data_IF_291703829002
#
_entry.id   IF_291703829002
#
_cell.length_a   1.000
_cell.length_b   1.000
_cell.length_c   1.000
_cell.angle_alpha   90.00
_cell.angle_beta   90.00
_cell.angle_gamma   90.00
#
_symmetry.space_group_name_H-M   'P 1'
#
loop_
_entity.id
_entity.type
_entity.pdbx_description
1 polymer ?
#
# COMPACT_ATOMS: atom_id res chain seq x y z
N UNK A 1 7.40 2.51 -4.18
CA UNK A 1 7.45 1.96 -2.83
C UNK A 1 8.05 0.69 -2.88
N UNK A 2 8.33 -0.18 -3.56
CA UNK A 2 9.01 -1.73 -3.44
C UNK A 2 10.59 -0.97 -4.01
N UNK A 3 10.47 -0.08 -5.22
CA UNK A 3 12.20 0.15 -5.38
C UNK A 3 12.36 1.65 -4.06
N UNK A 4 12.00 2.28 -3.45
CA UNK A 4 12.60 2.89 -2.37
C UNK A 4 12.77 2.14 -1.39
N UNK A 5 12.04 1.02 -0.62
CA UNK A 5 12.51 0.09 0.14
C UNK A 5 13.61 -0.66 0.22
N UNK A 6 13.61 -1.19 -1.44
CA UNK A 6 14.71 -2.12 -2.02
C UNK A 6 16.28 -1.09 -2.10
N UNK A 7 16.25 0.35 -2.36
CA UNK A 7 17.34 1.36 -2.60
C UNK A 7 17.99 1.34 -1.71
N UNK A 8 17.26 1.43 -0.07
CA UNK A 8 17.88 1.08 1.01
C UNK A 8 18.51 0.09 1.91
N UNK A 9 18.53 -1.29 1.34
CA UNK A 9 19.51 -2.26 1.87
C UNK A 9 20.89 -2.33 0.77
N UNK A 10 22.06 -3.00 1.88
CA UNK A 10 22.97 -2.77 1.37
C UNK A 10 23.04 -4.12 0.49
N UNK A 11 22.85 -5.33 1.01
CA UNK A 11 23.06 -6.24 0.77
C UNK A 11 21.56 -7.43 -0.26
N UNK A 12 21.81 -8.37 -0.72
CA UNK A 12 20.62 -9.03 -1.73
C UNK A 12 19.92 -9.77 -0.85
N UNK A 13 20.14 -10.05 0.39
CA UNK A 13 19.92 -10.85 1.10
C UNK A 13 18.40 -9.87 1.99
N UNK A 14 18.80 -8.93 2.11
CA UNK A 14 17.96 -7.66 3.11
C UNK A 14 17.10 -7.38 2.19
N UNK A 15 17.04 -7.66 0.95
CA UNK A 15 15.92 -7.11 -0.07
C UNK A 15 14.53 -7.65 0.72
N UNK A 16 14.51 -9.23 0.81
CA UNK A 16 13.56 -10.00 0.88
C UNK A 16 12.82 -9.47 2.22
N UNK A 17 13.56 -9.24 3.43
CA UNK A 17 13.49 -8.18 4.34
C UNK A 17 12.70 -7.05 4.38
N UNK A 18 13.06 -6.24 3.86
CA UNK A 18 13.00 -4.85 2.99
C UNK A 18 11.49 -4.94 2.30
N UNK A 19 10.97 -5.94 1.86
CA UNK A 19 9.81 -5.78 0.92
C UNK A 19 8.61 -6.95 1.85
N UNK A 20 9.24 -7.07 2.86
CA UNK A 20 8.09 -8.28 3.70
C UNK A 20 7.14 -7.15 3.78
N UNK A 21 6.99 -6.22 4.10
CA UNK A 21 5.55 -5.44 4.29
C UNK A 21 5.01 -5.11 3.57
N UNK A 22 5.00 -4.92 1.98
CA UNK A 22 4.25 -4.40 1.01
C UNK A 22 3.83 -6.01 0.56
N UNK A 23 4.61 -6.83 0.56
CA UNK A 23 4.61 -8.03 0.04
C UNK A 23 2.98 -8.48 1.23
N UNK A 24 3.11 -8.12 2.25
CA UNK A 24 1.83 -8.82 3.47
C UNK A 24 0.78 -8.60 2.49
N UNK A 25 0.94 -7.12 2.54
CA UNK A 25 -0.66 -6.04 1.70
C UNK A 25 -1.06 -6.73 0.68
N UNK A 26 -0.21 -7.15 -0.15
CA UNK A 26 -0.84 -7.73 -1.70
C UNK A 26 -1.23 -9.23 -1.34
N UNK A 27 -0.90 -10.26 -0.80
CA UNK A 27 -0.92 -11.24 -0.32
C UNK A 27 -2.35 -11.19 1.05
N UNK A 28 -2.53 -10.40 1.83
CA UNK A 28 -3.87 -10.21 2.45
C UNK A 28 -5.07 -9.85 1.44
N UNK A 29 -4.87 -8.84 0.11
CA UNK A 29 -5.58 -8.08 -0.71
C UNK A 29 -6.03 -9.59 -1.55
N UNK A 30 -5.50 -10.52 -2.01
CA UNK A 30 -5.60 -11.62 -2.32
C UNK A 30 -6.32 -12.96 -1.59
N UNK A 31 -6.19 -12.87 -0.20
CA UNK A 31 -7.12 -13.77 0.61
C UNK A 31 -8.27 -12.87 0.79
N UNK A 32 -8.70 -12.14 0.88
CA UNK A 32 -9.94 -10.91 1.37
C UNK A 32 -10.74 -11.12 -0.20
N UNK A 33 -10.14 -11.43 -1.49
CA UNK A 33 -10.69 -11.31 -2.65
C UNK A 33 -11.40 -12.41 -2.52
N UNK A 34 -10.99 -13.72 -1.98
CA UNK A 34 -11.89 -14.89 -1.72
C UNK A 34 -12.75 -14.81 -0.80
N UNK A 35 -12.28 -14.40 0.32
CA UNK A 35 -13.07 -14.20 0.93
C UNK A 35 -14.35 -13.38 1.04
N UNK A 36 -14.47 -12.75 0.24
CA UNK A 36 -14.66 -10.98 -0.22
C UNK A 36 -16.12 -11.88 -1.14
N UNK A 37 -15.95 -12.84 -2.24
CA UNK A 37 -16.14 -13.40 -3.41
C UNK A 37 -17.78 -13.95 -2.79
N UNK A 38 -17.49 -14.42 -1.57
CA UNK A 38 -18.91 -15.06 -1.25
C UNK A 38 -20.02 -14.46 -0.55
N UNK A 39 -19.74 -12.89 -0.41
CA UNK A 39 -20.29 -12.15 0.80
C UNK A 39 -19.76 -10.57 0.32
N UNK A 40 -19.90 -10.01 -1.02
CA UNK A 40 -19.62 -8.66 -2.02
C UNK A 40 -19.81 -8.07 -1.15
N UNK A 41 -21.58 -7.71 -0.34
CA UNK A 41 -21.81 -6.64 0.39
C UNK A 41 -22.03 -6.68 1.58
N UNK A 42 -20.91 -7.30 2.00
CA UNK A 42 -20.69 -7.52 3.46
C UNK A 42 -20.18 -5.87 4.04
N UNK A 43 -20.31 -5.32 4.86
CA UNK A 43 -19.92 -4.18 4.92
C UNK A 43 -18.09 -3.88 5.32
N UNK A 44 -17.25 -4.76 5.94
CA UNK A 44 -15.89 -5.41 5.68
C UNK A 44 -15.21 -5.14 4.21
N UNK A 45 -16.22 -5.97 3.56
CA UNK A 45 -15.57 -5.79 1.99
C UNK A 45 -15.99 -4.52 1.15
N UNK A 46 -17.10 -3.52 1.67
CA UNK A 46 -17.66 -2.14 1.14
C UNK A 46 -16.02 -1.27 1.09
N UNK A 47 -15.84 -1.56 3.21
CA UNK A 47 -14.65 -0.91 3.58
C UNK A 47 -13.80 -1.20 2.84
N UNK A 48 -13.20 -2.03 2.68
CA UNK A 48 -12.04 -2.44 2.30
C UNK A 48 -11.79 -2.29 1.34
N UNK A 49 -12.38 -2.24 0.27
CA UNK A 49 -12.66 -1.88 -1.40
C UNK A 49 -12.66 -0.52 -1.91
N UNK A 50 -12.75 0.66 -0.30
CA UNK A 50 -12.22 1.97 -0.34
C UNK A 50 -10.67 2.45 -0.16
N UNK A 51 -9.90 1.10 0.36
CA UNK A 51 -8.89 1.33 1.34
C UNK A 51 -7.57 0.79 -0.11
N UNK A 52 -6.59 2.32 -0.56
CA UNK A 52 -6.00 2.22 -1.50
C UNK A 52 -5.21 1.01 -1.94
N UNK A 53 -5.04 0.17 -1.21
CA UNK A 53 -3.76 -1.57 -1.45
C UNK A 53 -4.79 -2.13 -1.55
N UNK A 54 -5.98 -2.41 -1.40
CA UNK A 54 -6.75 -3.01 -1.27
C UNK A 54 -8.24 -2.72 -2.40
N UNK A 55 -8.24 -1.42 -2.72
CA UNK A 55 -8.72 -1.26 -4.09
C UNK A 55 -8.63 -2.19 -4.79
N UNK A 56 -7.57 -2.16 -5.73
CA UNK A 56 -7.28 -3.53 -7.08
C UNK A 56 -8.08 -4.63 -7.01
N UNK A 57 -8.07 -5.08 -5.50
CA UNK A 57 -8.52 -6.54 -5.56
C UNK A 57 -9.97 -6.54 -5.36
N UNK A 58 -10.53 -5.81 -4.15
CA UNK A 58 -11.67 -5.87 -3.65
C UNK A 58 -12.94 -5.12 -4.23
N UNK A 59 -12.21 -3.81 -4.66
CA UNK A 59 -13.57 -3.43 -5.89
C UNK A 59 -13.05 -3.83 -7.23
N UNK A 60 -12.39 -4.21 -8.04
CA UNK A 60 -12.68 -5.10 -8.96
C UNK A 60 -13.37 -6.23 -8.76
N UNK A 61 -13.53 -7.14 -7.64
CA UNK A 61 -14.75 -8.01 -7.36
C UNK A 61 -15.61 -7.79 -7.58
N UNK A 62 -16.52 -6.55 -6.48
CA UNK A 62 -17.31 -5.97 -6.19
C UNK A 62 -17.68 -5.64 -7.70
N UNK A 63 -17.32 -4.70 -8.82
CA UNK A 63 -17.43 -4.62 -9.89
C UNK A 63 -18.06 -5.76 -10.75
N UNK A 64 -16.77 -6.76 -10.69
CA UNK A 64 -17.19 -8.10 -11.64
C UNK A 64 -18.73 -8.87 -10.83
N UNK A 65 -19.40 -8.66 -9.61
CA UNK A 65 -20.35 -9.46 -9.17
C UNK A 65 -21.72 -7.80 -9.06
N UNK A 66 -21.21 -7.00 -10.47
CA UNK A 66 -22.30 -6.15 -10.06
C UNK A 66 -23.16 -5.19 -8.59
N UNK A 67 -22.15 -5.65 -7.53
CA UNK A 67 -22.66 -4.91 -6.14
C UNK A 67 -21.89 -3.63 -5.87
N UNK A 68 -21.04 -2.97 -6.95
CA UNK A 68 -20.67 -1.38 -6.95
C UNK A 68 -21.25 -1.03 -7.57
N UNK A 69 -21.72 0.51 -7.00
CA UNK A 69 -22.60 1.42 -7.89
C UNK A 69 -21.59 1.88 -8.21
N UNK A 70 -21.75 2.84 -9.66
CA UNK A 70 -20.59 3.47 -10.36
C UNK A 70 -20.23 4.61 -9.63
N UNK A 71 -20.64 5.41 -8.69
CA UNK A 71 -20.34 6.22 -7.69
C UNK A 71 -18.85 5.86 -6.78
N UNK A 72 -18.97 4.31 -6.70
CA UNK A 72 -18.55 3.87 -5.76
C UNK A 72 -16.84 4.14 -6.51
N UNK A 73 -17.20 3.74 -7.73
CA UNK A 73 -16.02 3.41 -8.81
C UNK A 73 -15.24 4.61 -8.92
N UNK A 74 -15.77 5.89 -9.09
CA UNK A 74 -15.42 7.32 -9.60
C UNK A 74 -14.64 7.89 -8.18
N UNK A 75 -15.17 7.72 -6.63
CA UNK A 75 -14.65 8.07 -5.72
C UNK A 75 -13.36 6.75 -5.58
N UNK A 76 -13.13 5.81 -5.68
CA UNK A 76 -12.17 4.34 -5.59
C UNK A 76 -10.71 5.06 -6.13
N UNK A 77 -11.06 5.67 -7.52
CA UNK A 77 -10.12 6.03 -8.61
C UNK A 77 -9.40 7.29 -8.01
N UNK A 78 -10.54 8.62 -7.21
CA UNK A 78 -9.97 9.27 -6.73
C UNK A 78 -8.86 9.46 -5.65
N UNK A 79 -9.17 8.44 -4.57
CA UNK A 79 -8.68 7.89 -3.53
C UNK A 79 -7.24 7.09 -3.57
N UNK A 80 -7.26 6.30 -5.14
CA UNK A 80 -6.28 5.68 -5.36
C UNK A 80 -5.06 6.92 -5.74
N UNK A 81 -5.64 8.03 -6.62
CA UNK A 81 -4.74 8.65 -7.04
C UNK A 81 -3.97 9.86 -5.90
N UNK A 82 -5.15 9.91 -5.03
CA UNK A 82 -4.37 10.68 -4.00
C UNK A 82 -3.67 9.93 -3.08
N UNK A 83 -3.76 8.27 -3.36
CA UNK A 83 -2.23 8.05 -2.33
C UNK A 83 -1.53 7.67 -3.36
N UNK A 84 -1.60 7.55 -4.55
CA UNK A 84 -0.45 7.14 -5.47
C UNK A 84 0.54 8.61 -5.12
N UNK A 85 -0.08 10.16 -5.16
CA UNK A 85 0.23 11.14 -4.94
C UNK A 85 1.20 10.57 -3.52
N UNK A 86 0.73 10.75 -2.32
CA UNK A 86 1.01 10.36 -1.42
C UNK A 86 2.37 9.44 -0.94
N UNK A 87 2.42 8.32 -1.51
CA UNK A 87 3.34 7.25 -1.38
C UNK A 87 4.29 7.57 -2.20
N UNK A 88 4.06 8.36 -3.11
CA UNK A 88 5.39 9.48 -3.88
C UNK A 88 5.94 10.05 -3.35
N UNK A 89 5.54 11.04 -2.97
CA UNK A 89 5.61 12.27 -1.95
C UNK A 89 6.53 11.12 -0.68
N UNK A 90 5.98 10.15 0.15
CA UNK A 90 7.03 9.65 0.99
C UNK A 90 7.76 8.92 0.36
N UNK A 91 7.88 8.38 -0.50
CA UNK A 91 9.20 7.44 -1.09
C UNK A 91 10.31 8.65 -1.50
N UNK A 92 9.66 9.42 -2.24
CA UNK A 92 10.50 10.48 -2.76
C UNK A 92 11.10 11.24 -1.26
N UNK A 93 10.43 11.29 -0.18
CA UNK A 93 11.01 11.88 1.29
C UNK A 93 12.13 10.84 1.79
N UNK A 94 11.37 9.98 1.95
CA UNK A 94 12.54 8.50 2.45
C UNK A 94 13.56 8.22 1.68
N UNK A 95 14.16 8.93 0.33
CA UNK A 95 14.84 8.42 -0.81
C UNK A 95 15.58 9.59 0.15
N UNK A 96 15.32 11.01 0.13
CA UNK A 96 16.28 12.29 0.37
C UNK A 96 16.62 11.81 1.59
N UNK A 97 15.90 11.83 2.68
CA UNK A 97 16.91 10.93 3.80
C UNK A 97 17.75 9.54 4.09
N UNK A 98 17.24 8.92 2.93
CA UNK A 98 18.35 7.71 2.94
C UNK A 98 19.64 7.85 2.52
N UNK A 99 19.90 9.23 1.16
CA UNK A 99 20.92 9.10 0.93
C UNK A 99 21.88 10.02 1.63
N UNK A 100 21.47 11.01 2.69
CA UNK A 100 22.32 11.53 3.94
C UNK A 100 22.25 10.83 4.69
N UNK A 101 21.89 9.93 5.22
CA UNK A 101 22.27 8.77 5.99
C UNK A 101 23.13 7.71 5.69
N UNK A 102 24.98 8.22 6.03
CA UNK A 102 26.06 7.42 6.31
C UNK A 102 25.74 6.06 6.89
N UNK A 103 25.06 4.99 6.02
CA UNK A 103 24.94 3.79 5.81
C UNK A 103 24.60 3.12 7.50
N UNK A 104 23.67 3.60 8.43
CA UNK A 104 23.19 3.11 9.60
C UNK A 104 22.21 3.10 9.00
N UNK A 105 21.02 1.85 9.40
CA UNK A 105 20.02 1.52 9.26
C UNK A 105 18.59 2.33 9.99
N UNK A 106 17.75 2.92 9.90
CA UNK A 106 17.35 3.33 10.73
C UNK A 106 15.81 2.30 10.77
N UNK A 107 15.91 2.70 12.09
CA UNK A 107 14.38 1.48 13.08
C UNK A 107 13.49 2.17 12.56
N UNK A 108 12.13 1.38 12.44
CA UNK A 108 11.15 1.48 12.14
C UNK A 108 10.41 2.51 12.71
N UNK A 109 10.89 3.01 13.89
CA UNK A 109 10.65 4.33 14.59
C UNK A 109 11.09 5.89 14.11
N UNK A 110 12.47 5.40 14.32
CA UNK A 110 13.22 6.55 13.39
C UNK A 110 12.61 7.01 11.81
N UNK A 111 12.27 5.56 11.14
CA UNK A 111 11.37 6.02 9.53
C UNK A 111 10.07 6.79 10.12
N UNK A 112 9.62 6.62 11.13
CA UNK A 112 8.07 6.99 11.32
C UNK A 112 8.48 8.83 11.85
N UNK A 113 9.65 8.97 12.39
CA UNK A 113 9.72 9.80 13.15
C UNK A 113 10.63 11.23 11.99
N UNK A 114 11.04 10.27 11.27
CA UNK A 114 11.85 11.09 9.82
C UNK A 114 10.40 11.62 8.94
N UNK A 115 9.58 10.79 8.70
CA UNK A 115 8.92 11.26 8.02
C UNK A 115 7.83 11.90 8.42
N UNK A 116 7.51 12.70 9.51
CA UNK A 116 6.93 13.38 10.52
C UNK A 116 7.51 14.41 11.53
N UNK A 117 8.78 14.23 11.61
CA UNK A 117 9.12 15.33 11.92
C UNK A 117 10.21 16.17 10.89
N UNK A 118 9.83 17.59 11.15
CA UNK A 118 10.93 18.78 10.48
C UNK A 118 11.94 18.08 10.43
#
# INVERSE_FOLDING_TARGET
LYAGLSAMVKRQDEVQNATILPRMLVTIGYLLFYLGASSPNAPWTKVLSYLPFWTPTLMLLRIALGTAAWWEIVVTIALMLVAILACTWFAARLYRYGVLMYGQKPGLGQVMKLAFGR
#
